data_IF_032889299021
#
_entry.id   IF_032889299021
#
_cell.length_a   1.000
_cell.length_b   1.000
_cell.length_c   1.000
_cell.angle_alpha   90.00
_cell.angle_beta   90.00
_cell.angle_gamma   90.00
#
_symmetry.space_group_name_H-M   'P 1'
#
loop_
_entity.id
_entity.type
_entity.pdbx_description
1 polymer ?
#
# COMPACT_ATOMS: atom_id res chain seq x y z
N UNK A 1 -17.39 16.78 -14.39
CA UNK A 1 -17.34 16.59 -13.12
C UNK A 1 -15.71 16.43 -12.92
N UNK A 2 -14.84 17.76 -12.41
CA UNK A 2 -13.83 17.45 -12.22
C UNK A 2 -13.37 16.93 -10.35
N UNK A 3 -13.04 15.58 -10.72
CA UNK A 3 -13.12 14.58 -9.00
C UNK A 3 -11.92 14.95 -8.43
N UNK A 4 -11.08 15.76 -8.85
CA UNK A 4 -9.66 15.85 -8.02
C UNK A 4 -9.44 16.32 -7.14
N UNK A 5 -9.80 15.65 -5.68
CA UNK A 5 -9.66 16.02 -4.26
C UNK A 5 -7.72 16.17 -4.32
N UNK A 6 -7.71 16.99 -3.24
CA UNK A 6 -5.83 17.12 -3.31
C UNK A 6 -5.81 15.86 -2.32
N UNK A 7 -4.30 16.16 -2.17
CA UNK A 7 -4.12 14.94 -1.23
C UNK A 7 -4.48 15.18 0.54
N UNK A 8 -4.05 16.27 0.74
CA UNK A 8 -4.60 16.73 2.17
C UNK A 8 -6.29 16.51 2.17
N UNK A 9 -7.23 16.81 1.34
CA UNK A 9 -8.09 16.95 0.93
C UNK A 9 -9.02 15.33 1.50
N UNK A 10 -7.86 14.21 1.05
CA UNK A 10 -8.27 13.19 0.73
C UNK A 10 -8.02 12.70 2.48
N UNK A 11 -6.98 13.23 2.50
CA UNK A 11 -5.96 13.03 3.93
C UNK A 11 -7.21 13.12 5.53
N UNK A 12 -7.67 14.90 5.30
CA UNK A 12 -8.66 14.88 5.88
C UNK A 12 -10.01 14.01 6.04
N UNK A 13 -10.68 13.85 4.27
CA UNK A 13 -12.22 13.14 4.61
C UNK A 13 -11.57 11.39 5.17
N UNK A 14 -10.90 11.03 4.91
CA UNK A 14 -10.49 9.77 5.32
C UNK A 14 -10.16 9.41 6.39
N UNK A 15 -9.33 10.81 7.28
CA UNK A 15 -8.75 10.47 8.59
C UNK A 15 -7.66 10.15 8.51
N UNK A 16 -6.83 10.05 7.64
CA UNK A 16 -5.52 9.53 7.39
C UNK A 16 -4.45 10.34 8.85
N UNK A 17 -3.42 9.09 9.68
CA UNK A 17 -2.73 9.90 10.24
C UNK A 17 -1.58 9.16 9.33
N UNK A 18 -0.23 9.73 10.11
CA UNK A 18 1.28 9.88 9.35
C UNK A 18 2.11 8.31 9.58
N UNK A 19 2.13 7.99 8.88
CA UNK A 19 2.57 6.48 8.78
C UNK A 19 4.70 6.36 9.21
N UNK A 20 4.68 5.71 10.11
CA UNK A 20 5.95 5.65 10.43
C UNK A 20 6.79 5.16 9.40
N UNK A 21 6.57 4.72 8.44
CA UNK A 21 6.93 4.08 7.06
C UNK A 21 7.38 5.42 6.05
N UNK A 22 6.56 6.77 6.20
CA UNK A 22 6.08 7.15 5.72
C UNK A 22 4.75 7.06 4.59
N UNK A 23 4.80 8.17 4.23
CA UNK A 23 2.84 8.76 4.23
C UNK A 23 1.67 8.82 4.93
N UNK A 24 0.88 8.33 4.99
CA UNK A 24 -0.18 8.47 5.82
C UNK A 24 -1.29 7.36 5.52
N UNK A 25 -2.05 7.02 6.90
CA UNK A 25 -2.69 5.16 6.50
C UNK A 25 -3.54 5.75 7.96
N UNK A 26 -4.58 4.42 7.35
CA UNK A 26 -5.66 4.66 8.79
C UNK A 26 -6.41 3.08 7.49
N UNK A 27 -6.17 2.50 9.40
CA UNK A 27 -6.92 1.25 9.70
C UNK A 27 -8.92 1.17 9.09
N UNK A 28 -8.93 1.14 8.47
CA UNK A 28 -10.62 0.69 7.56
C UNK A 28 -11.63 -0.54 7.84
N UNK A 29 -10.94 -1.39 8.16
CA UNK A 29 -11.47 -2.84 8.70
C UNK A 29 -10.46 -3.78 9.07
N UNK A 30 -10.91 -4.28 9.76
CA UNK A 30 -10.48 -5.70 10.90
C UNK A 30 -11.34 -6.78 11.03
N UNK A 31 -11.24 -7.81 10.60
CA UNK A 31 -11.99 -8.87 10.48
C UNK A 31 -11.60 -9.58 12.10
N UNK A 32 -12.73 -10.60 12.71
CA UNK A 32 -12.50 -11.25 13.51
C UNK A 32 -11.48 -12.23 13.52
N UNK A 33 -10.92 -12.08 14.76
CA UNK A 33 -9.50 -12.46 15.34
C UNK A 33 -10.10 -13.72 16.23
N UNK A 34 -9.40 -14.77 15.46
CA UNK A 34 -9.25 -16.37 15.96
C UNK A 34 -8.79 -16.31 17.04
N UNK A 35 -8.64 -17.48 17.97
CA UNK A 35 -8.04 -17.41 19.49
C UNK A 35 -6.59 -17.49 19.16
N UNK A 36 -6.44 -17.00 18.27
CA UNK A 36 -4.07 -16.52 18.47
C UNK A 36 -4.25 -14.74 18.49
N UNK A 37 -3.16 -14.36 17.73
CA UNK A 37 -2.62 -13.26 18.32
C UNK A 37 -3.29 -11.91 16.64
N UNK A 38 -3.74 -12.76 15.94
CA UNK A 38 -3.90 -12.21 14.52
C UNK A 38 -5.21 -12.58 13.43
N UNK A 39 -5.46 -11.33 13.29
CA UNK A 39 -6.99 -10.84 12.80
C UNK A 39 -6.97 -11.78 11.22
N UNK A 40 -7.86 -12.35 10.90
CA UNK A 40 -7.70 -12.88 9.24
C UNK A 40 -7.71 -12.12 8.15
N UNK A 41 -7.78 -10.94 8.24
CA UNK A 41 -7.67 -9.90 7.14
C UNK A 41 -7.81 -8.50 8.12
N UNK A 42 -6.92 -7.49 7.27
CA UNK A 42 -7.28 -6.27 7.67
C UNK A 42 -7.31 -5.54 6.63
N UNK A 43 -7.72 -3.99 6.23
CA UNK A 43 -7.85 -2.88 5.17
C UNK A 43 -7.69 -1.73 5.72
N UNK A 44 -6.47 -1.29 5.01
CA UNK A 44 -5.99 0.14 5.43
C UNK A 44 -6.04 0.68 3.72
N UNK A 45 -6.60 2.06 4.30
CA UNK A 45 -5.85 3.41 3.08
C UNK A 45 -4.66 3.39 3.59
N UNK A 46 -3.69 4.06 1.74
CA UNK A 46 -2.24 4.43 2.26
C UNK A 46 -2.50 5.81 1.47
N UNK A 47 -1.23 6.39 1.23
CA UNK A 47 -1.74 7.81 0.82
C UNK A 47 -0.14 8.14 0.82
N UNK A 48 0.29 8.35 -0.50
CA UNK A 48 1.83 8.77 -0.38
C UNK A 48 1.89 10.28 -1.21
N UNK A 49 2.63 11.07 -0.47
CA UNK A 49 2.49 12.48 -1.29
C UNK A 49 4.02 12.17 -1.44
N UNK A 50 4.07 13.06 -2.63
CA UNK A 50 5.38 13.06 -3.93
C UNK A 50 6.97 13.98 -2.62
N UNK A 51 6.38 14.78 -2.52
CA UNK A 51 7.51 14.63 -0.89
C UNK A 51 7.78 14.52 0.13
N UNK A 52 6.70 13.29 0.06
CA UNK A 52 6.75 12.63 1.74
C UNK A 52 7.84 11.52 0.96
N UNK A 53 8.43 11.28 -0.15
CA UNK A 53 9.52 10.53 -0.60
C UNK A 53 9.48 9.08 -0.31
N UNK A 54 10.29 8.27 -0.78
CA UNK A 54 10.24 6.56 -0.93
C UNK A 54 9.80 6.09 0.86
N UNK A 55 9.12 5.03 0.62
CA UNK A 55 8.45 4.49 1.97
C UNK A 55 9.89 3.61 2.17
N UNK A 56 9.51 2.99 3.26
CA UNK A 56 10.84 2.25 3.62
C UNK A 56 10.63 0.43 3.66
N UNK A 57 11.65 -0.32 2.85
CA UNK A 57 11.68 -1.40 2.55
C UNK A 57 11.05 -2.51 4.05
N UNK A 58 10.46 -3.03 3.68
CA UNK A 58 9.32 -4.01 4.99
C UNK A 58 9.02 -5.24 4.35
N UNK A 59 8.99 -6.28 5.38
CA UNK A 59 8.47 -7.49 4.63
C UNK A 59 7.25 -8.20 5.57
N UNK A 60 6.38 -8.69 5.12
CA UNK A 60 5.00 -9.43 5.76
C UNK A 60 6.13 -10.97 6.13
N UNK A 61 5.95 -11.54 7.31
CA UNK A 61 6.45 -12.42 7.78
C UNK A 61 5.77 -13.74 7.53
N UNK A 62 3.99 -13.79 7.75
CA UNK A 62 2.85 -14.49 8.03
C UNK A 62 1.74 -14.23 7.43
N UNK A 63 1.35 -13.29 6.37
CA UNK A 63 0.39 -12.63 5.85
C UNK A 63 0.98 -12.46 4.14
N UNK A 64 -0.28 -12.53 3.31
CA UNK A 64 -0.20 -11.89 2.15
C UNK A 64 -0.68 -10.11 1.99
N UNK A 65 -0.11 -9.71 1.82
CA UNK A 65 -0.88 -8.38 1.13
C UNK A 65 -1.43 -8.21 -0.31
N UNK A 66 -2.47 -7.42 -0.46
CA UNK A 66 -2.90 -6.90 -1.34
C UNK A 66 -3.13 -5.41 -1.63
N UNK A 67 -2.28 -4.83 -2.85
CA UNK A 67 -2.62 -3.37 -3.28
C UNK A 67 -3.66 -3.00 -4.22
N UNK A 68 -4.62 -2.27 -3.89
CA UNK A 68 -5.33 -1.85 -4.78
C UNK A 68 -5.39 -0.01 -5.36
N UNK A 69 -5.38 0.00 -6.31
CA UNK A 69 -5.05 1.51 -6.95
C UNK A 69 -6.17 2.13 -6.74
N UNK A 70 -6.82 3.43 -6.10
CA UNK A 70 -7.78 4.26 -5.85
C UNK A 70 -7.84 5.38 -7.26
N UNK A 71 -6.63 5.91 -6.50
CA UNK A 71 -6.22 7.35 -7.26
C UNK A 71 -4.96 7.65 -7.19
N UNK A 72 -4.94 9.20 -7.97
CA UNK A 72 -3.37 9.63 -7.92
C UNK A 72 -2.64 9.38 -8.76
N UNK A 73 -1.24 9.37 -9.06
CA UNK A 73 -0.12 9.24 -10.35
C UNK A 73 0.11 7.73 -9.66
N UNK A 74 0.20 6.74 -11.01
CA UNK A 74 0.86 5.54 -10.84
C UNK A 74 2.13 5.39 -9.90
N UNK A 75 2.30 4.29 -9.19
CA UNK A 75 2.99 4.23 -8.08
C UNK A 75 4.24 2.92 -8.71
N UNK A 76 5.35 3.02 -7.76
CA UNK A 76 6.46 2.09 -8.42
C UNK A 76 6.29 0.94 -6.77
N UNK A 77 5.95 0.11 -7.37
CA UNK A 77 6.21 -0.84 -5.90
C UNK A 77 7.43 -1.65 -6.44
N UNK A 78 8.71 -1.72 -5.59
CA UNK A 78 9.80 -2.50 -5.51
C UNK A 78 9.98 -3.36 -4.49
N UNK A 79 9.71 -4.92 -5.67
CA UNK A 79 9.22 -6.08 -4.69
C UNK A 79 10.70 -7.10 -4.90
N UNK A 80 10.81 -7.50 -3.77
CA UNK A 80 11.92 -8.69 -3.91
C UNK A 80 11.70 -9.98 -3.26
N UNK A 81 12.55 -11.04 -3.65
CA UNK A 81 12.46 -12.27 -2.53
C UNK A 81 13.21 -12.55 -1.91
N UNK A 82 13.66 -13.49 -1.52
CA UNK A 82 14.72 -14.01 -0.73
C UNK A 82 15.87 -13.46 -1.14
N UNK A 83 15.96 -13.95 -2.47
CA UNK A 83 17.07 -13.48 -3.46
C UNK A 83 17.40 -11.92 -3.32
N UNK A 84 17.04 -11.34 -2.97
CA UNK A 84 17.32 -9.66 -2.58
C UNK A 84 17.12 -8.97 -3.78
N UNK A 85 17.05 -9.51 -4.86
CA UNK A 85 16.68 -8.89 -6.69
C UNK A 85 15.38 -8.12 -6.51
N UNK A 86 15.89 -6.85 -6.48
CA UNK A 86 13.99 -6.06 -6.68
C UNK A 86 14.05 -6.10 -7.97
N UNK A 87 12.56 -6.41 -8.07
CA UNK A 87 11.77 -6.01 -9.66
C UNK A 87 10.37 -5.07 -9.12
N UNK A 88 10.82 -4.06 -10.29
CA UNK A 88 9.81 -3.37 -10.25
C UNK A 88 8.24 -3.27 -10.70
N UNK A 89 7.22 -3.09 -10.26
CA UNK A 89 5.86 -2.96 -10.94
C UNK A 89 5.18 -2.05 -10.76
N UNK A 90 4.70 -1.42 -11.97
CA UNK A 90 3.39 -0.10 -11.56
C UNK A 90 2.18 -0.70 -11.38
N UNK A 91 1.97 0.25 -10.13
CA UNK A 91 0.36 -0.27 -9.77
C UNK A 91 -0.46 1.17 -9.84
N UNK A 92 -1.05 0.94 -11.13
CA UNK A 92 -2.21 1.90 -11.55
C UNK A 92 -3.31 1.82 -12.06
N UNK A 93 -3.99 2.93 -13.09
CA UNK A 93 -5.11 2.56 -13.60
C UNK A 93 -5.01 1.84 -14.66
N UNK A 94 -3.60 2.02 -15.37
CA UNK A 94 -3.37 0.93 -16.96
C UNK A 94 -3.41 -0.45 -17.06
N UNK A 95 -4.53 -0.98 -17.04
CA UNK A 95 -4.94 -2.72 -17.05
C UNK A 95 -4.12 -3.47 -17.72
N UNK A 96 -3.37 -2.50 -18.68
CA UNK A 96 -2.26 -3.35 -19.64
C UNK A 96 -1.18 -3.75 -18.71
N UNK A 97 -0.77 -3.07 -17.59
CA UNK A 97 0.63 -3.04 -16.67
C UNK A 97 -0.02 -3.88 -15.26
N UNK A 98 -1.07 -4.43 -15.08
CA UNK A 98 -1.35 -5.18 -14.06
C UNK A 98 -0.72 -6.59 -14.10
N UNK A 99 -0.13 -6.75 -13.11
CA UNK A 99 1.03 -8.33 -13.20
C UNK A 99 0.67 -8.86 -11.55
N UNK A 100 0.36 -10.01 -11.58
CA UNK A 100 -0.26 -10.58 -10.38
C UNK A 100 0.96 -11.57 -9.88
N UNK A 101 1.36 -11.29 -8.94
CA UNK A 101 2.88 -12.29 -8.29
C UNK A 101 2.23 -12.81 -6.29
N UNK A 102 2.11 -14.37 -6.96
CA UNK A 102 2.57 -14.59 -5.05
C UNK A 102 3.37 -13.63 -4.07
N UNK A 103 2.70 -13.36 -3.42
CA UNK A 103 3.64 -12.28 -2.56
C UNK A 103 4.34 -12.91 -1.28
N UNK A 104 5.50 -13.36 -1.07
CA UNK A 104 6.20 -12.81 0.00
C UNK A 104 7.56 -12.36 -0.48
N UNK A 105 7.48 -10.47 -0.35
CA UNK A 105 8.47 -9.65 -0.58
C UNK A 105 8.41 -8.96 0.17
N UNK A 106 9.96 -8.17 0.05
CA UNK A 106 9.91 -7.08 0.75
C UNK A 106 9.15 -6.20 -0.37
N UNK A 107 8.91 -4.69 0.27
CA UNK A 107 8.09 -3.39 -0.37
C UNK A 107 8.93 -2.39 0.10
N UNK A 108 9.12 -1.45 -1.23
CA UNK A 108 9.46 -0.61 -0.93
C UNK A 108 8.73 0.27 -2.44
N UNK A 109 8.22 1.62 -2.04
CA UNK A 109 7.25 2.74 -2.48
C UNK A 109 8.02 3.76 -2.90
#
# INVERSE_FOLDING_TARGET
>A
MNTSSSAEEIIAMLDLSPHPEKGYYVEKFRDAQPSGNRSYSTCIYYLLEGHAGQSRWHRMLDAIEIWHYYAGAPLQLSLATDDGTPRNVVLGIDLTKVTLYPMFSEIAI
#
